data_IF_987152842884
#
_entry.id   IF_987152842884
#
_cell.length_a   1.000
_cell.length_b   1.000
_cell.length_c   1.000
_cell.angle_alpha   90.00
_cell.angle_beta   90.00
_cell.angle_gamma   90.00
#
_symmetry.space_group_name_H-M   'P 1'
#
loop_
_entity.id
_entity.type
_entity.pdbx_description
1 polymer ?
#
# COMPACT_ATOMS: atom_id res chain seq x y z
N UNK A 1 11.43 2.93 13.16
CA UNK A 1 12.16 3.65 12.22
C UNK A 1 12.57 2.72 10.98
N UNK A 2 12.18 3.44 9.91
CA UNK A 2 12.24 2.72 8.51
C UNK A 2 11.84 3.53 7.69
N UNK A 3 11.94 4.71 7.42
CA UNK A 3 11.58 6.13 7.09
C UNK A 3 11.80 5.22 4.89
N UNK A 4 12.91 4.57 5.34
CA UNK A 4 13.45 4.56 3.50
C UNK A 4 13.47 3.08 2.97
N UNK A 5 13.12 1.92 3.75
CA UNK A 5 12.92 0.66 3.20
C UNK A 5 11.84 0.49 2.60
N UNK A 6 10.14 0.93 2.83
CA UNK A 6 9.15 0.94 2.44
C UNK A 6 9.50 1.09 1.05
N UNK A 7 9.40 2.09 0.15
CA UNK A 7 9.61 2.28 -1.05
C UNK A 7 10.53 1.12 -1.81
N UNK A 8 11.49 0.92 -1.02
CA UNK A 8 12.37 -0.03 -2.02
C UNK A 8 11.83 -1.56 -1.94
N UNK A 9 10.74 -2.08 -0.54
CA UNK A 9 9.89 -3.30 -1.06
C UNK A 9 8.87 -2.94 -1.69
N UNK A 10 8.35 -1.62 -1.65
CA UNK A 10 6.95 -1.66 -2.74
C UNK A 10 7.31 -1.77 -3.83
N UNK A 11 8.31 -1.18 -4.56
CA UNK A 11 9.35 -1.58 -5.88
C UNK A 11 9.89 -2.35 -5.95
N UNK A 12 9.59 -3.52 -5.39
CA UNK A 12 10.51 -4.91 -5.28
C UNK A 12 9.21 -5.77 -5.86
N UNK A 13 8.52 -5.52 -4.91
CA UNK A 13 6.88 -6.33 -4.89
C UNK A 13 6.47 -6.06 -6.37
N UNK A 14 6.06 -4.87 -6.66
CA UNK A 14 5.33 -4.35 -8.01
C UNK A 14 6.52 -4.90 -9.55
N UNK A 15 7.44 -5.05 -8.81
CA UNK A 15 8.26 -5.23 -10.41
C UNK A 15 8.56 -6.94 -10.73
N UNK A 16 8.23 -7.51 -9.52
CA UNK A 16 8.68 -8.40 -9.19
C UNK A 16 7.31 -9.82 -8.97
N UNK A 17 5.92 -9.04 -9.36
CA UNK A 17 4.44 -9.55 -8.68
C UNK A 17 4.89 -10.78 -9.93
N UNK A 18 4.61 -10.74 -10.57
CA UNK A 18 4.33 -11.84 -12.12
C UNK A 18 5.51 -13.67 -10.93
N UNK A 19 6.39 -13.05 -11.33
CA UNK A 19 7.82 -14.33 -10.20
C UNK A 19 7.05 -14.88 -9.41
N UNK A 20 6.45 -13.47 -8.49
CA UNK A 20 6.55 -13.80 -7.08
C UNK A 20 4.91 -14.87 -7.19
N UNK A 21 3.86 -14.06 -7.72
CA UNK A 21 2.65 -15.14 -8.03
C UNK A 21 3.07 -16.28 -8.71
N UNK A 22 3.75 -16.39 -9.34
CA UNK A 22 3.49 -17.89 -9.40
C UNK A 22 4.74 -18.40 -9.52
N UNK A 23 5.42 -18.32 -8.52
CA UNK A 23 6.83 -19.01 -7.43
C UNK A 23 5.83 -19.63 -6.21
N UNK A 24 5.11 -18.62 -5.88
CA UNK A 24 4.38 -19.05 -4.40
C UNK A 24 2.65 -18.79 -4.17
N UNK A 25 2.18 -17.98 -5.02
CA UNK A 25 1.02 -18.19 -5.24
C UNK A 25 -0.24 -18.86 -5.01
N UNK A 26 0.06 -20.32 -5.32
CA UNK A 26 -0.23 -21.24 -4.62
C UNK A 26 -0.65 -21.52 -2.89
N UNK A 27 0.21 -20.90 -2.10
CA UNK A 27 0.08 -20.64 -0.45
C UNK A 27 -0.39 -19.16 -0.14
N UNK A 28 -2.29 -19.58 0.18
CA UNK A 28 -2.91 -18.47 -0.08
C UNK A 28 -2.99 -16.90 1.20
N UNK A 29 -2.25 -17.70 2.35
CA UNK A 29 -1.44 -16.62 3.55
C UNK A 29 -0.49 -15.57 3.11
N UNK A 30 0.44 -16.04 2.56
CA UNK A 30 1.54 -14.75 2.15
C UNK A 30 1.42 -13.88 1.88
N UNK A 31 0.65 -13.62 0.65
CA UNK A 31 0.70 -12.39 -0.30
C UNK A 31 -0.38 -11.09 0.39
N UNK A 32 -1.68 -11.71 0.82
CA UNK A 32 -2.51 -11.09 1.41
C UNK A 32 -1.61 -10.27 2.72
N UNK A 33 -1.07 -10.64 3.53
CA UNK A 33 -0.12 -10.32 4.57
C UNK A 33 0.84 -8.93 3.67
N UNK A 34 1.92 -9.82 2.84
CA UNK A 34 2.70 -8.77 2.01
C UNK A 34 1.82 -7.57 1.71
N UNK A 35 0.73 -7.46 1.15
CA UNK A 35 0.23 -6.36 0.42
C UNK A 35 -0.22 -5.62 1.35
N UNK A 36 -0.67 -5.72 2.58
CA UNK A 36 -1.57 -5.31 3.54
C UNK A 36 0.15 -3.96 4.05
N UNK A 37 1.10 -5.53 4.27
CA UNK A 37 2.23 -4.67 5.20
C UNK A 37 3.30 -3.65 4.56
N UNK A 38 3.29 -4.29 2.96
CA UNK A 38 4.16 -3.02 2.39
C UNK A 38 3.48 -1.89 1.96
N UNK A 39 1.90 -1.67 1.96
CA UNK A 39 1.09 -0.45 1.30
C UNK A 39 0.75 -0.25 2.64
N UNK A 40 0.73 -0.63 4.30
CA UNK A 40 0.15 0.06 5.38
C UNK A 40 0.11 1.34 5.64
N UNK A 41 1.33 1.85 4.81
CA UNK A 41 1.63 3.68 5.67
C UNK A 41 1.34 4.19 4.46
N UNK A 42 0.59 4.15 3.13
CA UNK A 42 0.36 5.16 2.07
C UNK A 42 -0.94 5.86 2.46
N UNK A 43 -0.53 7.23 2.08
CA UNK A 43 -1.39 8.34 2.61
C UNK A 43 -1.88 9.70 1.83
N UNK A 44 -1.04 9.13 0.11
CA UNK A 44 -0.50 10.47 -0.66
C UNK A 44 -1.51 9.85 -2.05
N UNK A 45 -1.96 10.98 -3.07
CA UNK A 45 -2.23 10.85 -4.21
C UNK A 45 -1.65 10.13 -5.10
N UNK A 46 -0.43 10.25 -5.33
CA UNK A 46 0.65 9.45 -5.92
C UNK A 46 0.52 7.98 -5.54
N UNK A 47 0.66 7.22 -4.30
CA UNK A 47 0.95 6.02 -3.73
C UNK A 47 -0.73 5.24 -3.98
N UNK A 48 -1.62 6.10 -3.97
CA UNK A 48 -3.02 5.76 -4.37
C UNK A 48 -2.77 5.18 -5.79
N UNK A 49 -2.82 6.28 -6.81
CA UNK A 49 -2.52 5.97 -8.26
C UNK A 49 -1.17 4.89 -8.49
N UNK A 50 -0.65 4.65 -7.51
CA UNK A 50 0.34 3.39 -7.85
C UNK A 50 0.01 2.19 -7.53
N UNK A 51 -0.95 2.22 -6.50
CA UNK A 51 -2.10 0.85 -6.13
C UNK A 51 -3.10 0.92 -7.15
N UNK A 52 -3.63 1.44 -7.92
CA UNK A 52 -4.41 1.72 -9.02
C UNK A 52 -3.72 0.61 -10.23
N UNK A 53 -2.57 1.72 -10.73
CA UNK A 53 -1.74 1.08 -11.73
C UNK A 53 -1.41 -0.51 -11.39
N UNK A 54 -0.93 -0.27 -10.21
CA UNK A 54 -0.41 -2.36 -9.80
C UNK A 54 -1.39 -3.13 -9.99
N UNK A 55 -2.71 -2.89 -10.07
CA UNK A 55 -4.19 -3.49 -10.12
C UNK A 55 -4.28 -3.91 -11.82
N UNK A 56 -4.03 -3.21 -12.40
CA UNK A 56 -4.25 -2.28 -13.76
C UNK A 56 -3.23 -3.69 -14.25
N UNK A 57 -2.30 -3.93 -14.01
CA UNK A 57 -0.56 -3.85 -14.82
C UNK A 57 -0.51 -5.39 -14.51
N UNK A 58 -1.52 -6.07 -13.59
CA UNK A 58 -1.46 -6.88 -12.78
C UNK A 58 -2.43 -7.92 -13.36
N UNK A 59 -3.85 -7.55 -14.41
CA UNK A 59 -5.34 -7.60 -14.15
C UNK A 59 -4.74 -9.43 -14.48
N UNK A 60 -4.02 -9.65 -15.75
CA UNK A 60 -3.86 -11.00 -16.15
C UNK A 60 -3.25 -12.25 -15.34
N UNK A 61 -2.28 -11.55 -14.54
CA UNK A 61 -1.43 -12.68 -13.68
C UNK A 61 -3.05 -12.98 -12.29
N UNK A 62 -3.61 -12.22 -11.96
CA UNK A 62 -4.64 -11.55 -11.22
C UNK A 62 -4.02 -11.84 -9.67
N UNK A 63 -4.61 -11.61 -8.17
CA UNK A 63 -3.98 -11.10 -7.14
C UNK A 63 -4.26 -12.53 -6.01
N UNK A 64 -5.28 -13.66 -6.39
CA UNK A 64 -5.12 -15.29 -6.19
C UNK A 64 -6.01 -14.29 -5.03
N UNK A 65 -5.47 -14.74 -3.57
CA UNK A 65 -6.00 -14.76 -2.44
C UNK A 65 -5.04 -13.68 -2.01
N UNK A 66 -4.48 -12.77 -2.39
CA UNK A 66 -4.32 -11.10 -1.82
C UNK A 66 -5.25 -10.50 -2.79
N UNK A 67 -6.02 -10.42 -3.65
CA UNK A 67 -7.29 -9.75 -4.16
C UNK A 67 -8.25 -8.83 -2.81
N UNK A 68 -8.88 -9.48 -1.89
CA UNK A 68 -9.26 -8.86 -1.20
C UNK A 68 -8.24 -7.91 0.17
N UNK A 69 -7.21 -8.07 0.15
CA UNK A 69 -5.98 -7.20 0.87
C UNK A 69 -5.87 -6.07 -0.50
N UNK A 70 -5.93 -6.03 -1.46
CA UNK A 70 -5.58 -5.31 -2.61
C UNK A 70 -6.48 -3.89 -2.50
N UNK A 71 -8.26 -4.66 -2.23
CA UNK A 71 -9.08 -3.88 -2.39
C UNK A 71 -9.20 -3.15 -1.14
N UNK A 72 -8.80 -3.46 0.15
CA UNK A 72 -8.91 -2.84 1.47
C UNK A 72 -7.24 -1.70 1.45
N UNK A 73 -6.32 -2.06 0.75
CA UNK A 73 -5.17 -1.34 0.45
C UNK A 73 -5.85 0.45 -0.12
N UNK A 74 -6.46 -0.13 -1.36
CA UNK A 74 -7.19 0.87 -2.22
C UNK A 74 -7.75 1.99 -1.04
N UNK A 75 -9.11 1.09 -0.59
CA UNK A 75 -9.99 1.51 0.56
C UNK A 75 -8.91 2.40 1.73
N UNK A 76 -8.35 2.05 2.07
CA UNK A 76 -7.60 2.54 3.30
C UNK A 76 -6.55 3.71 2.92
N UNK A 77 -5.65 3.59 1.52
CA UNK A 77 -5.02 4.54 1.33
C UNK A 77 -5.98 6.24 1.14
N UNK A 78 -7.51 5.61 0.25
CA UNK A 78 -8.17 6.58 0.05
C UNK A 78 -8.74 7.89 1.57
N UNK A 79 -8.80 6.75 2.71
CA UNK A 79 -9.59 7.21 3.63
C UNK A 79 -7.63 7.85 4.58
N UNK A 80 -7.08 6.96 4.66
CA UNK A 80 -5.43 8.27 5.19
C UNK A 80 -5.36 9.45 4.30
N UNK A 81 -5.56 9.44 2.51
CA UNK A 81 -5.57 10.70 2.32
C UNK A 81 -6.45 11.75 2.58
N UNK A 82 -7.63 11.66 2.92
CA UNK A 82 -8.34 12.52 3.67
C UNK A 82 -8.06 12.66 5.04
N UNK A 83 -7.93 11.83 5.96
CA UNK A 83 -7.29 11.95 7.36
C UNK A 83 -6.35 12.80 7.48
N UNK A 84 -5.31 12.58 6.48
CA UNK A 84 -4.02 13.70 6.66
C UNK A 84 -4.26 15.12 5.95
N UNK A 85 -5.35 14.94 5.32
CA UNK A 85 -5.81 17.07 4.65
C UNK A 85 -6.76 17.25 5.87
N UNK A 86 -7.52 16.34 6.17
CA UNK A 86 -7.95 16.72 7.13
C UNK A 86 -7.99 17.44 8.78
N UNK A 87 -6.28 16.44 8.97
CA UNK A 87 -5.93 16.61 10.50
C UNK A 87 -4.49 17.25 10.58
N UNK A 88 -3.85 17.07 9.69
CA UNK A 88 -2.43 17.72 9.70
C UNK A 88 -1.90 18.93 9.82
N UNK A 89 -2.99 19.90 9.86
CA UNK A 89 -2.63 21.31 10.17
C UNK A 89 -3.16 21.67 11.62
N UNK A 90 -4.30 20.67 12.10
CA UNK A 90 -4.48 21.07 13.42
C UNK A 90 -3.77 20.27 14.45
N UNK A 91 -2.70 18.92 13.97
CA UNK A 91 -1.73 18.15 14.65
C UNK A 91 -0.73 19.27 14.62
N UNK A 92 0.01 19.92 13.61
CA UNK A 92 0.74 20.68 13.78
C UNK A 92 0.91 21.83 14.45
N UNK A 93 -0.39 22.52 14.55
CA UNK A 93 -0.77 23.58 15.47
C UNK A 93 -0.51 22.86 17.05
N UNK A 94 -0.77 21.73 17.16
CA UNK A 94 -0.90 21.49 18.80
C UNK A 94 0.48 21.36 18.99
N UNK A 95 1.03 20.65 17.91
CA UNK A 95 2.62 20.41 18.41
C UNK A 95 3.90 21.76 18.62
N UNK A 96 3.57 22.50 18.10
CA UNK A 96 3.58 23.76 17.90
C UNK A 96 3.16 25.02 19.59
N UNK A 97 2.27 25.02 19.60
CA UNK A 97 1.47 25.55 20.74
C UNK A 97 1.43 24.48 22.67
N UNK A 98 2.58 23.38 21.77
CA UNK A 98 2.38 22.44 23.53
C UNK A 98 4.31 22.30 23.46
N UNK A 99 5.45 23.13 22.91
CA UNK A 99 6.37 22.77 23.20
C UNK A 99 7.46 23.22 23.90
#
# INVERSE_FOLDING_TARGET
TQTSGQPLVWDFVRRNWRTLFQQFGGSSFSFSSLIQSVTQRFASPFELQQLEQFKADNADVGFGSATRALEQALERTKANIKWVAENKPLVLRWFQDNK
#
